data_IF_929659186740
#
_entry.id   IF_929659186740
#
_cell.length_a   1.000
_cell.length_b   1.000
_cell.length_c   1.000
_cell.angle_alpha   90.00
_cell.angle_beta   90.00
_cell.angle_gamma   90.00
#
_symmetry.space_group_name_H-M   'P 1'
#
loop_
_entity.id
_entity.type
_entity.pdbx_description
1 polymer ?
#
# COMPACT_ATOMS: atom_id res chain seq x y z
N UNK A 1 -20.06 15.11 -10.76
CA UNK A 1 -18.97 15.02 -10.81
C UNK A 1 -18.47 15.29 -10.26
N UNK A 2 -18.09 15.41 -10.80
CA UNK A 2 -18.04 15.50 -10.51
C UNK A 2 -17.14 15.32 -10.70
N UNK A 3 -17.50 15.51 -10.59
CA UNK A 3 -16.78 15.66 -10.05
C UNK A 3 -15.73 15.84 -10.69
N UNK A 4 -16.09 15.32 -10.46
CA UNK A 4 -14.79 15.18 -10.40
C UNK A 4 -14.05 15.82 -10.49
N UNK A 5 -14.83 15.55 -10.04
CA UNK A 5 -13.64 16.49 -11.02
C UNK A 5 -12.50 16.38 -10.33
N UNK A 6 -12.10 16.78 -9.99
CA UNK A 6 -10.78 16.60 -9.98
C UNK A 6 -10.01 15.37 -9.71
N UNK A 7 -9.05 15.27 -9.75
CA UNK A 7 -8.47 13.72 -9.49
C UNK A 7 -8.77 13.16 -7.91
N UNK A 8 -9.40 12.01 -8.48
CA UNK A 8 -9.67 11.09 -6.94
C UNK A 8 -8.87 10.48 -7.01
N UNK A 9 -7.62 11.53 -5.48
CA UNK A 9 -7.01 10.79 -5.04
C UNK A 9 -7.20 9.88 -3.76
N UNK A 10 -6.61 8.65 -4.12
CA UNK A 10 -6.67 8.02 -2.96
C UNK A 10 -5.71 7.63 -1.90
N UNK A 11 -5.69 6.99 -0.74
CA UNK A 11 -4.86 6.26 0.12
C UNK A 11 -4.87 4.75 0.27
N UNK A 12 -3.45 4.60 -0.12
CA UNK A 12 -3.27 3.04 0.02
C UNK A 12 -3.04 2.47 1.63
N UNK A 13 -3.83 2.01 2.25
CA UNK A 13 -3.47 1.19 3.55
C UNK A 13 -3.51 -0.10 4.14
N UNK A 14 -2.02 -0.87 4.51
CA UNK A 14 -1.87 -1.93 4.73
C UNK A 14 -2.63 -2.48 6.16
N UNK A 15 -3.59 -3.30 6.06
CA UNK A 15 -4.55 -3.80 6.88
C UNK A 15 -3.83 -4.85 8.17
N UNK A 16 -3.18 -5.68 6.72
CA UNK A 16 -3.24 -6.96 7.29
C UNK A 16 -1.84 -7.54 6.28
N UNK A 17 -1.19 -8.04 6.80
CA UNK A 17 0.14 -8.98 6.25
C UNK A 17 0.12 -10.51 6.38
N UNK A 18 -0.77 -11.11 6.92
CA UNK A 18 -0.90 -12.28 6.95
C UNK A 18 0.08 -12.79 7.28
N UNK A 19 0.63 -14.25 6.73
CA UNK A 19 1.71 -15.12 6.98
C UNK A 19 3.01 -14.66 6.42
N UNK A 20 3.01 -13.75 5.67
CA UNK A 20 4.01 -13.76 4.56
C UNK A 20 5.13 -12.23 4.62
N UNK A 21 5.09 -11.96 5.85
CA UNK A 21 5.80 -10.42 6.26
C UNK A 21 7.12 -10.12 4.87
N UNK A 22 7.64 -10.94 5.16
CA UNK A 22 8.98 -11.00 4.25
C UNK A 22 8.42 -10.39 2.57
N UNK A 23 7.73 -11.10 2.70
CA UNK A 23 7.42 -10.50 0.74
C UNK A 23 6.53 -9.48 0.74
N UNK A 24 6.02 -9.24 1.48
CA UNK A 24 4.85 -8.05 1.79
C UNK A 24 6.00 -6.73 2.11
N UNK A 25 7.16 -6.96 3.23
CA UNK A 25 8.53 -5.70 3.47
C UNK A 25 8.93 -5.78 1.86
N UNK A 26 9.14 -6.64 0.88
CA UNK A 26 9.47 -6.60 -0.21
C UNK A 26 9.14 -5.78 -1.56
N UNK A 27 7.52 -5.78 -1.16
CA UNK A 27 6.71 -5.34 -1.70
C UNK A 27 6.65 -3.74 -1.26
N UNK A 28 6.42 -3.54 -0.13
CA UNK A 28 6.51 -2.53 0.19
C UNK A 28 7.78 -1.45 -0.04
N UNK A 29 8.81 -2.03 0.28
CA UNK A 29 9.92 -1.69 -0.31
C UNK A 29 10.00 -0.84 -1.93
N UNK A 30 9.98 -1.85 -2.88
CA UNK A 30 9.33 -1.11 -4.18
C UNK A 30 8.27 -0.51 -4.42
N UNK A 31 7.27 -0.44 -3.41
CA UNK A 31 6.10 1.04 -3.68
C UNK A 31 6.70 2.19 -3.45
N UNK A 32 7.30 2.63 -2.10
CA UNK A 32 7.31 3.26 -1.47
C UNK A 32 9.11 4.03 -1.70
N UNK A 33 9.92 3.04 -1.88
CA UNK A 33 11.23 3.28 -2.02
C UNK A 33 11.58 3.41 -0.86
N UNK A 34 11.42 3.08 0.95
CA UNK A 34 11.53 3.18 1.57
C UNK A 34 12.84 2.08 1.82
N UNK A 35 13.90 2.29 2.58
CA UNK A 35 14.60 1.28 3.16
C UNK A 35 14.33 -0.21 4.02
N UNK A 36 15.17 -0.86 3.94
CA UNK A 36 14.37 -2.25 4.86
C UNK A 36 13.78 -1.88 6.05
N UNK A 37 14.43 -1.49 6.93
CA UNK A 37 13.82 -0.59 8.27
C UNK A 37 12.58 -0.33 8.39
N UNK A 38 12.35 0.51 7.34
CA UNK A 38 11.12 1.75 7.09
C UNK A 38 10.04 0.84 6.65
N UNK A 39 10.71 0.15 6.23
CA UNK A 39 9.54 -0.81 4.87
C UNK A 39 8.84 -1.93 6.33
N UNK A 40 9.94 -2.41 6.81
CA UNK A 40 9.86 -2.58 8.56
C UNK A 40 8.60 -2.27 9.30
N UNK A 41 8.94 -1.00 9.76
CA UNK A 41 8.64 -0.65 10.86
C UNK A 41 6.66 -0.62 10.11
N UNK A 42 6.32 -0.08 8.67
CA UNK A 42 5.43 0.12 8.15
C UNK A 42 4.41 -1.48 8.37
N UNK A 43 4.94 -2.70 8.23
CA UNK A 43 4.69 -3.77 8.04
C UNK A 43 4.38 -4.37 9.72
N UNK A 44 5.13 -3.91 10.29
CA UNK A 44 4.65 -4.30 12.06
C UNK A 44 3.64 -3.47 11.97
N UNK A 45 3.77 -2.22 11.96
CA UNK A 45 2.52 -1.63 12.28
C UNK A 45 1.02 -1.01 11.71
N UNK A 46 0.85 -2.27 11.64
CA UNK A 46 -0.39 -2.45 10.73
C UNK A 46 -1.82 -2.21 11.79
N UNK A 47 -2.74 -1.25 11.56
CA UNK A 47 -2.80 -0.72 9.98
C UNK A 47 -1.86 0.42 9.97
N UNK A 48 -1.00 0.40 8.38
CA UNK A 48 -0.65 1.39 8.62
C UNK A 48 -0.59 1.81 6.61
N UNK A 49 -0.18 3.64 6.50
CA UNK A 49 -0.57 4.07 5.16
C UNK A 49 0.51 3.76 4.39
N UNK A 50 0.25 3.01 3.23
CA UNK A 50 1.62 3.25 2.68
C UNK A 50 1.93 3.94 1.81
N UNK A 51 0.57 4.53 1.31
CA UNK A 51 0.98 5.54 0.24
C UNK A 51 -0.72 6.66 0.26
N UNK A 52 -0.30 7.98 0.31
CA UNK A 52 -1.60 8.37 0.11
C UNK A 52 -1.50 9.67 -1.08
N UNK A 53 -2.48 10.40 -1.44
CA UNK A 53 -2.69 11.42 -2.44
C UNK A 53 -2.37 10.89 -3.55
N UNK A 54 -2.55 9.21 -4.37
CA UNK A 54 -2.20 8.99 -5.36
C UNK A 54 -3.38 8.82 -6.21
N UNK A 55 -3.27 8.29 -7.54
CA UNK A 55 -4.18 8.46 -8.66
C UNK A 55 -5.01 6.38 -8.27
N UNK A 56 -5.75 6.81 -8.47
CA UNK A 56 -7.02 5.22 -8.69
C UNK A 56 -5.79 4.33 -8.98
N UNK A 57 -5.21 4.57 -10.04
CA UNK A 57 -4.96 3.40 -10.69
C UNK A 57 -3.53 2.90 -10.17
N UNK A 58 -2.65 4.38 -9.58
CA UNK A 58 -1.54 3.81 -8.94
C UNK A 58 -1.92 2.72 -7.90
N UNK A 59 -2.81 3.22 -7.25
CA UNK A 59 -3.30 2.34 -5.50
C UNK A 59 -3.63 0.74 -6.15
N UNK A 60 -4.30 0.81 -7.59
CA UNK A 60 -4.40 -0.41 -7.97
C UNK A 60 -3.72 -1.42 -7.82
N UNK A 61 -2.47 -0.71 -9.18
CA UNK A 61 -1.07 -1.72 -8.76
C UNK A 61 -0.32 -2.02 -7.63
N UNK A 62 -0.51 -0.81 -6.83
CA UNK A 62 0.20 -1.45 -5.43
C UNK A 62 -0.41 -2.53 -4.31
N UNK A 63 -2.15 -2.33 -4.70
CA UNK A 63 -2.86 -2.64 -4.08
C UNK A 63 -2.73 -4.82 -4.66
N UNK A 64 -2.63 -4.65 -5.89
CA UNK A 64 -2.48 -5.78 -6.57
C UNK A 64 -1.17 -6.71 -5.97
N UNK A 65 0.46 -5.78 -5.97
CA UNK A 65 1.27 -6.26 -5.17
C UNK A 65 1.39 -6.97 -4.21
N UNK A 66 0.75 -6.20 -3.09
CA UNK A 66 0.87 -6.24 -1.85
C UNK A 66 -0.35 -7.32 -1.29
N UNK A 67 -1.21 -7.43 -2.23
CA UNK A 67 -2.13 -8.55 -2.41
C UNK A 67 -1.62 -10.32 -2.75
N UNK A 68 -0.55 -9.84 -3.63
CA UNK A 68 -0.06 -10.73 -4.23
C UNK A 68 1.27 -11.33 -3.33
N UNK A 69 1.73 -10.57 -2.52
CA UNK A 69 2.40 -10.68 -1.46
C UNK A 69 1.94 -11.54 -0.74
N UNK A 70 0.55 -11.81 -0.16
CA UNK A 70 -0.38 -12.11 0.99
C UNK A 70 -0.49 -10.92 1.56
N UNK A 71 -0.68 -9.88 1.76
CA UNK A 71 -1.24 -8.78 2.61
C UNK A 71 -2.78 -8.33 1.64
N UNK A 72 -3.05 -8.04 3.37
CA UNK A 72 -4.88 -7.42 3.05
C UNK A 72 -4.51 -5.89 2.78
N UNK A 73 -4.79 -5.48 1.76
CA UNK A 73 -5.27 -3.73 1.11
C UNK A 73 -6.42 -3.30 1.51
N UNK A 74 -6.52 -1.84 1.87
CA UNK A 74 -7.53 -1.03 1.53
C UNK A 74 -7.08 0.35 0.84
N UNK A 75 -8.02 0.57 0.26
CA UNK A 75 -7.79 1.85 -0.87
C UNK A 75 -9.03 2.57 -0.89
N UNK A 76 -8.83 3.79 -0.46
CA UNK A 76 -9.92 4.93 -0.24
C UNK A 76 -9.69 6.19 -0.74
#
# INVERSE_FOLDING_TARGET
>A
EAVDAGPAEVTVTLTDVGGTKVAVIKAVREITGLGLVDAKKLVDATPAVIKENIAPEEANEIKEKLMGAGATVEVK
#
